data_IF_590040479928
#
_entry.id   IF_590040479928
#
_cell.length_a   1.000
_cell.length_b   1.000
_cell.length_c   1.000
_cell.angle_alpha   90.00
_cell.angle_beta   90.00
_cell.angle_gamma   90.00
#
_symmetry.space_group_name_H-M   'P 1'
#
loop_
_entity.id
_entity.type
_entity.pdbx_description
1 polymer ?
#
# COMPACT_ATOMS: atom_id res chain seq x y z
N UNK A 1 40.96 -52.12 -24.71
CA UNK A 1 40.07 -53.24 -24.05
C UNK A 1 38.53 -52.33 -24.04
N UNK A 2 38.20 -51.57 -25.07
CA UNK A 2 36.82 -50.95 -24.57
C UNK A 2 35.85 -51.26 -23.65
N UNK A 3 35.66 -51.46 -22.58
CA UNK A 3 34.28 -51.25 -22.06
C UNK A 3 33.27 -51.23 -22.51
N UNK A 4 32.04 -51.44 -23.60
CA UNK A 4 30.62 -50.97 -24.14
C UNK A 4 29.86 -51.03 -23.10
N UNK A 5 29.75 -50.33 -22.44
CA UNK A 5 28.34 -50.14 -21.61
C UNK A 5 27.42 -50.59 -22.10
N UNK A 6 26.33 -51.55 -21.44
CA UNK A 6 25.66 -52.21 -21.71
C UNK A 6 24.35 -51.45 -22.15
N UNK A 7 23.60 -51.49 -22.59
CA UNK A 7 22.36 -50.61 -23.57
C UNK A 7 21.33 -50.15 -22.38
N UNK A 8 20.93 -51.34 -21.64
CA UNK A 8 20.23 -50.97 -20.31
C UNK A 8 20.48 -49.59 -19.06
N UNK A 9 22.39 -50.04 -19.10
CA UNK A 9 23.00 -48.86 -18.59
C UNK A 9 22.56 -47.10 -19.18
N UNK A 10 23.16 -47.58 -20.34
CA UNK A 10 22.93 -46.03 -21.47
C UNK A 10 21.66 -45.57 -21.41
N UNK A 11 20.28 -46.19 -21.04
CA UNK A 11 18.85 -46.36 -20.95
C UNK A 11 18.52 -45.75 -19.75
N UNK A 12 19.47 -46.13 -18.61
CA UNK A 12 19.48 -45.64 -17.42
C UNK A 12 19.61 -44.14 -17.29
N UNK A 13 21.24 -44.12 -17.57
CA UNK A 13 21.52 -42.48 -17.49
C UNK A 13 20.75 -41.56 -18.32
N UNK A 14 20.24 -41.96 -19.61
CA UNK A 14 19.57 -41.31 -20.36
C UNK A 14 18.18 -40.93 -19.55
N UNK A 15 17.88 -41.88 -18.90
CA UNK A 15 16.24 -41.33 -18.48
C UNK A 15 16.43 -40.79 -16.81
N UNK A 16 17.97 -40.90 -16.31
CA UNK A 16 18.30 -39.96 -14.93
C UNK A 16 18.86 -38.49 -15.15
N UNK A 17 18.87 -38.54 -16.35
CA UNK A 17 19.56 -37.22 -17.30
C UNK A 17 18.40 -36.67 -17.60
N UNK A 18 17.31 -37.02 -18.10
CA UNK A 18 16.13 -36.48 -18.68
C UNK A 18 15.27 -35.96 -16.96
N UNK A 19 15.27 -37.02 -16.70
CA UNK A 19 14.41 -36.20 -15.11
C UNK A 19 15.13 -35.49 -14.14
N UNK A 20 16.41 -35.32 -14.10
CA UNK A 20 17.51 -34.38 -13.89
C UNK A 20 17.43 -32.53 -14.63
N UNK A 21 17.34 -33.29 -16.47
CA UNK A 21 17.02 -31.97 -16.75
C UNK A 21 15.79 -31.30 -16.60
N UNK A 22 14.58 -32.37 -16.90
CA UNK A 22 13.32 -31.70 -16.28
C UNK A 22 13.20 -30.97 -14.81
N UNK A 23 13.61 -31.45 -13.71
CA UNK A 23 13.93 -31.30 -12.82
C UNK A 23 14.89 -29.35 -12.79
N UNK A 24 15.92 -29.48 -13.64
CA UNK A 24 16.10 -27.86 -13.60
C UNK A 24 15.22 -27.10 -14.66
N UNK A 25 14.42 -27.22 -15.57
CA UNK A 25 13.70 -26.66 -16.16
C UNK A 25 12.48 -26.04 -15.65
N UNK A 26 12.10 -27.39 -14.40
CA UNK A 26 10.96 -26.62 -14.17
C UNK A 26 11.72 -25.73 -12.66
N UNK A 27 12.72 -26.17 -12.26
CA UNK A 27 13.62 -24.93 -11.20
C UNK A 27 13.23 -23.62 -12.13
N UNK A 28 13.75 -23.52 -13.36
CA UNK A 28 14.36 -22.25 -14.30
C UNK A 28 13.01 -21.60 -14.64
N UNK A 29 11.62 -22.58 -15.10
CA UNK A 29 10.47 -22.39 -15.08
C UNK A 29 10.05 -21.38 -13.91
N UNK A 30 10.33 -21.60 -12.50
CA UNK A 30 10.05 -20.92 -11.22
C UNK A 30 10.58 -19.34 -11.04
N UNK A 31 12.13 -19.64 -11.68
CA UNK A 31 12.66 -18.54 -11.23
C UNK A 31 12.90 -17.84 -12.39
N UNK A 32 12.77 -18.06 -13.56
CA UNK A 32 12.33 -17.11 -14.67
C UNK A 32 11.20 -17.32 -15.21
N UNK A 33 9.72 -17.78 -14.98
CA UNK A 33 8.58 -17.73 -14.50
C UNK A 33 8.17 -15.73 -14.01
N UNK A 34 7.72 -15.01 -14.51
CA UNK A 34 7.53 -14.30 -14.50
C UNK A 34 6.82 -13.89 -12.88
N UNK A 35 7.93 -12.89 -12.89
CA UNK A 35 8.30 -12.62 -11.45
C UNK A 35 6.62 -12.19 -11.24
N UNK A 36 6.07 -13.37 -9.94
CA UNK A 36 4.86 -12.96 -9.62
C UNK A 36 3.92 -12.15 -10.04
N UNK A 37 2.48 -13.04 -11.40
CA UNK A 37 2.05 -12.01 -12.04
C UNK A 37 1.14 -11.13 -11.13
N UNK A 38 1.18 -9.88 -10.82
CA UNK A 38 0.72 -9.68 -9.84
C UNK A 38 -0.78 -9.61 -10.06
N UNK A 39 -0.96 -10.62 -8.85
CA UNK A 39 -2.70 -10.95 -8.21
C UNK A 39 -3.46 -9.90 -8.61
N UNK A 40 -4.02 -9.48 -9.34
CA UNK A 40 -4.77 -8.37 -9.44
C UNK A 40 -5.76 -8.84 -7.94
N UNK A 41 -5.19 -7.79 -6.70
CA UNK A 41 -5.42 -7.65 -5.88
C UNK A 41 -7.21 -7.44 -5.69
N UNK A 42 -8.06 -8.55 -5.46
CA UNK A 42 -9.36 -7.88 -5.77
C UNK A 42 -9.83 -6.99 -5.39
N UNK A 43 -10.42 -6.02 -5.96
CA UNK A 43 -10.68 -4.59 -5.29
C UNK A 43 -10.99 -4.18 -3.90
N UNK A 44 -11.76 -5.31 -3.03
CA UNK A 44 -11.58 -5.42 -1.65
C UNK A 44 -10.29 -5.66 -0.49
N UNK A 45 -9.45 -6.53 -1.22
CA UNK A 45 -8.15 -6.82 -0.51
C UNK A 45 -7.14 -5.69 -0.78
N UNK A 46 -7.44 -4.74 -2.25
CA UNK A 46 -6.28 -3.53 -2.59
C UNK A 46 -6.78 -2.01 -1.84
N UNK A 47 -8.49 -2.24 -1.42
CA UNK A 47 -8.99 -0.70 -0.62
C UNK A 47 -8.07 -1.94 0.71
N UNK A 48 -8.42 -2.65 1.74
CA UNK A 48 -7.97 -3.22 3.02
C UNK A 48 -6.60 -2.86 2.85
N UNK A 49 -5.42 -2.99 1.79
CA UNK A 49 -4.01 -2.87 2.31
C UNK A 49 -3.81 -1.24 1.66
N UNK A 50 -4.77 -0.62 1.08
CA UNK A 50 -4.90 0.97 1.47
C UNK A 50 -5.20 1.58 2.48
N UNK A 51 -5.92 0.79 2.99
CA UNK A 51 -6.35 1.25 4.57
C UNK A 51 -5.27 0.52 5.72
N UNK A 52 -4.48 0.00 5.40
CA UNK A 52 -3.54 -0.53 6.21
C UNK A 52 -2.29 0.53 6.18
N UNK A 53 -1.83 1.15 4.83
CA UNK A 53 -1.22 1.64 4.29
C UNK A 53 -1.02 3.00 5.26
N UNK A 54 -2.30 3.34 4.98
CA UNK A 54 -2.41 5.25 5.51
C UNK A 54 -2.82 4.94 6.84
N UNK A 55 -2.91 3.73 7.53
CA UNK A 55 -3.09 3.99 8.97
C UNK A 55 -1.35 4.33 9.41
N UNK A 56 -0.76 3.28 8.83
CA UNK A 56 0.70 3.32 9.15
C UNK A 56 1.29 4.69 9.17
N UNK A 57 1.08 5.65 8.13
CA UNK A 57 1.47 7.05 7.59
C UNK A 57 0.61 7.58 8.74
N UNK A 58 -0.29 7.70 9.01
CA UNK A 58 -0.91 8.36 9.89
C UNK A 58 -0.81 8.90 11.60
N UNK A 59 -0.47 6.90 11.52
CA UNK A 59 0.24 7.28 12.75
C UNK A 59 2.11 8.15 13.00
N UNK A 60 2.45 7.47 12.01
CA UNK A 60 3.57 8.13 12.14
C UNK A 60 3.97 9.70 11.86
N UNK A 61 2.75 9.80 11.19
CA UNK A 61 2.56 11.16 11.25
C UNK A 61 1.80 12.21 12.63
N UNK A 62 0.85 11.21 13.37
CA UNK A 62 0.51 11.50 15.00
C UNK A 62 1.77 11.89 15.81
N UNK A 63 2.89 10.74 15.86
CA UNK A 63 4.49 10.86 16.35
C UNK A 63 4.97 11.72 16.16
N UNK A 64 4.94 12.41 14.92
CA UNK A 64 6.12 13.71 14.52
C UNK A 64 5.18 14.89 14.81
N UNK A 65 3.87 15.32 15.15
CA UNK A 65 2.90 16.25 15.28
C UNK A 65 3.06 16.26 17.00
N UNK A 66 3.09 14.93 17.28
CA UNK A 66 3.32 14.84 18.94
C UNK A 66 4.75 15.48 19.42
N UNK A 67 5.65 14.90 18.80
CA UNK A 67 7.04 14.86 19.22
C UNK A 67 7.69 16.41 18.87
N UNK A 68 7.43 17.21 17.71
CA UNK A 68 8.02 17.95 17.24
C UNK A 68 6.99 19.30 17.56
N UNK A 69 5.81 19.17 17.74
CA UNK A 69 4.92 19.96 17.77
C UNK A 69 4.01 20.20 19.11
N UNK A 70 4.68 19.11 19.76
CA UNK A 70 3.77 19.86 21.29
C UNK A 70 2.34 19.12 21.70
N UNK A 71 1.45 18.49 20.04
CA UNK A 71 0.26 17.83 20.61
C UNK A 71 0.33 17.06 22.10
N UNK A 72 -1.15 17.39 22.41
CA UNK A 72 -0.81 16.62 23.93
C UNK A 72 -1.46 15.39 23.89
N UNK A 73 -1.97 14.92 22.70
CA UNK A 73 -1.88 13.51 22.34
C UNK A 73 -1.64 13.55 20.46
N UNK A 74 -2.45 12.30 20.15
CA UNK A 74 -2.70 12.11 18.54
C UNK A 74 -3.94 12.89 18.34
N UNK A 75 -3.62 13.65 17.08
CA UNK A 75 -4.37 14.32 16.06
C UNK A 75 -5.24 13.76 15.72
N UNK A 76 -4.77 12.98 15.00
CA UNK A 76 -5.91 11.92 14.05
C UNK A 76 -6.62 10.21 15.13
N UNK A 77 -7.76 10.37 15.33
CA UNK A 77 -7.61 9.40 16.10
C UNK A 77 -8.61 7.85 15.15
N UNK A 78 -9.12 8.02 14.35
CA UNK A 78 -9.45 6.72 13.27
C UNK A 78 -9.21 7.31 12.17
N UNK A 79 -9.22 6.38 10.92
CA UNK A 79 -9.22 6.69 9.36
C UNK A 79 -10.29 5.60 8.67
N UNK A 80 -10.72 5.68 7.61
CA UNK A 80 -11.58 4.79 7.24
C UNK A 80 -11.13 4.94 5.66
N UNK A 81 -10.98 4.11 4.51
CA UNK A 81 -11.44 4.33 3.34
C UNK A 81 -12.23 4.26 2.66
N UNK A 82 -13.13 4.84 1.69
CA UNK A 82 -14.96 4.94 1.15
C UNK A 82 -14.30 5.08 -0.05
N UNK A 83 -15.77 4.44 -0.74
CA UNK A 83 -16.21 4.81 -2.07
C UNK A 83 -15.16 4.01 -2.84
N UNK A 84 -14.46 3.10 -2.75
CA UNK A 84 -14.00 2.41 -3.65
C UNK A 84 -12.20 3.04 -4.01
N UNK A 85 -12.13 3.72 -2.22
CA UNK A 85 -10.03 3.78 -2.50
C UNK A 85 -10.48 5.42 -3.20
N UNK A 86 -11.65 6.26 -3.46
CA UNK A 86 -11.63 7.85 -4.22
C UNK A 86 -11.76 8.52 -2.34
N UNK A 87 -11.86 8.33 -1.34
CA UNK A 87 -12.19 9.03 -0.58
C UNK A 87 -11.28 8.48 1.17
N UNK A 88 -10.52 9.37 1.63
CA UNK A 88 -10.09 9.08 2.69
C UNK A 88 -10.83 10.05 3.67
N UNK A 89 -11.54 9.24 4.67
CA UNK A 89 -11.92 9.99 5.64
C UNK A 89 -11.34 9.75 7.11
N UNK A 90 -11.26 10.74 8.15
CA UNK A 90 -10.30 10.71 8.84
C UNK A 90 -10.82 11.25 9.96
N UNK A 91 -11.08 10.73 11.85
CA UNK A 91 -11.47 11.31 12.57
C UNK A 91 -10.26 11.82 13.33
N UNK A 92 -10.43 13.26 13.34
CA UNK A 92 -9.47 14.33 14.46
C UNK A 92 -10.03 14.45 15.78
N UNK A 93 -8.71 15.01 16.60
CA UNK A 93 -9.24 15.24 17.92
C UNK A 93 -9.59 16.69 18.04
N UNK A 94 -9.97 17.34 19.06
CA UNK A 94 -10.05 18.98 19.54
C UNK A 94 -8.82 19.52 19.02
N UNK A 95 -7.66 18.90 19.34
CA UNK A 95 -6.32 19.43 18.86
C UNK A 95 -6.55 20.23 17.57
N UNK A 96 -6.98 19.74 16.45
CA UNK A 96 -7.24 20.13 15.24
C UNK A 96 -7.54 21.95 15.29
N UNK A 97 -8.41 22.11 15.79
CA UNK A 97 -9.01 23.88 16.27
C UNK A 97 -7.91 24.43 16.77
N UNK A 98 -6.86 23.91 17.45
CA UNK A 98 -5.75 24.97 18.26
C UNK A 98 -4.51 24.83 17.48
N UNK A 99 -4.42 24.08 16.28
CA UNK A 99 -3.41 23.96 15.23
C UNK A 99 -3.35 25.69 14.16
N UNK A 100 -2.49 25.86 14.35
CA UNK A 100 -1.63 27.27 13.40
C UNK A 100 -2.33 26.72 11.99
N UNK A 101 -3.23 28.09 11.25
CA UNK A 101 -3.73 27.61 9.91
C UNK A 101 -2.50 27.15 9.03
N UNK A 102 -1.23 27.39 9.11
CA UNK A 102 0.00 27.06 8.27
C UNK A 102 0.08 25.15 8.60
N UNK A 103 -0.45 24.55 10.04
CA UNK A 103 -0.06 23.64 10.55
C UNK A 103 -1.20 22.67 9.58
N UNK A 104 -2.17 23.47 9.88
CA UNK A 104 -3.50 22.67 9.16
C UNK A 104 -3.33 22.19 8.09
N UNK A 105 -2.44 23.22 6.84
CA UNK A 105 -2.60 23.45 5.71
C UNK A 105 -1.80 22.02 4.96
N UNK A 106 -0.52 22.13 5.93
CA UNK A 106 0.71 21.36 6.16
C UNK A 106 0.59 20.07 6.24
N UNK A 107 -0.81 19.52 7.33
CA UNK A 107 -0.99 18.24 7.55
C UNK A 107 -2.03 18.03 6.64
N UNK A 108 -3.03 18.72 5.83
CA UNK A 108 -3.59 18.28 4.93
C UNK A 108 -3.19 18.12 3.74
N UNK A 109 -2.19 18.65 3.20
CA UNK A 109 -1.36 18.42 1.70
C UNK A 109 -0.61 16.89 2.34
N UNK A 110 -0.10 16.86 3.41
CA UNK A 110 1.16 15.53 3.58
C UNK A 110 0.25 14.67 3.49
N UNK A 111 -1.74 14.13 4.27
CA UNK A 111 -1.91 13.72 4.30
C UNK A 111 -2.62 13.11 3.00
N UNK A 112 -2.35 13.77 1.86
CA UNK A 112 -3.22 13.95 0.97
C UNK A 112 -2.26 13.66 -0.10
N UNK A 113 -1.32 13.70 -0.13
CA UNK A 113 -0.25 13.25 -0.96
C UNK A 113 0.15 11.96 -0.50
N UNK A 114 0.82 11.58 0.54
CA UNK A 114 0.41 10.18 1.17
C UNK A 114 -0.97 9.20 0.58
N UNK A 115 -1.76 9.58 0.36
CA UNK A 115 -3.13 9.21 -0.47
C UNK A 115 -2.84 9.16 -1.46
N UNK A 116 -2.68 10.10 -2.14
CA UNK A 116 -2.54 9.59 -3.72
C UNK A 116 -1.45 8.99 -4.12
N UNK A 117 -0.28 8.78 -3.52
CA UNK A 117 0.40 7.88 -3.22
C UNK A 117 0.35 6.23 -3.25
N UNK A 118 -0.49 6.25 -2.48
CA UNK A 118 -0.21 4.79 -1.93
C UNK A 118 -1.95 4.28 -2.66
N UNK A 119 -2.74 5.02 -3.10
CA UNK A 119 -4.07 4.80 -4.08
C UNK A 119 -3.66 4.75 -5.57
N UNK A 120 -2.39 5.43 -6.09
CA UNK A 120 -1.53 4.39 -7.54
C UNK A 120 -0.72 3.56 -6.85
N UNK A 121 -0.05 3.43 -6.16
CA UNK A 121 0.63 2.41 -5.79
C UNK A 121 -0.71 1.00 -5.81
N UNK A 122 -1.76 0.79 -5.01
CA UNK A 122 -2.54 -0.16 -4.43
C UNK A 122 -3.42 -0.49 -5.55
N UNK A 123 -4.36 0.67 -6.02
CA UNK A 123 -5.53 0.60 -7.04
C UNK A 123 -5.20 0.78 -8.11
N UNK A 124 -3.78 1.31 -9.05
CA UNK A 124 -3.52 1.82 -10.62
C UNK A 124 -4.65 2.96 -10.83
N UNK A 125 -5.40 3.39 -10.29
CA UNK A 125 -6.59 4.29 -11.09
C UNK A 125 -5.50 5.62 -11.13
N UNK A 126 -6.02 6.25 -12.01
CA UNK A 126 -5.75 7.83 -12.26
C UNK A 126 -6.59 8.69 -11.25
N UNK A 127 -6.19 10.03 -11.30
CA UNK A 127 -7.41 10.63 -10.53
C UNK A 127 -6.79 11.04 -8.82
N UNK A 128 -7.09 12.81 -8.97
CA UNK A 128 -7.48 12.81 -7.06
C UNK A 128 -8.10 12.29 -6.21
N UNK A 129 -7.26 11.82 -4.79
CA UNK A 129 -8.08 11.35 -3.71
C UNK A 129 -8.71 12.91 -3.72
N UNK A 130 -10.41 12.45 -2.62
CA UNK A 130 -10.75 13.24 -1.81
C UNK A 130 -10.48 13.00 -0.56
N UNK A 131 -10.22 14.05 0.57
CA UNK A 131 -9.85 13.27 2.01
C UNK A 131 -10.32 14.68 2.81
N UNK A 132 -11.35 13.79 3.79
CA UNK A 132 -12.10 14.41 4.63
C UNK A 132 -11.60 14.47 5.83
N UNK A 133 -11.52 15.36 6.91
CA UNK A 133 -11.52 15.46 8.42
C UNK A 133 -12.48 15.66 8.88
N UNK A 134 -12.91 14.91 10.35
CA UNK A 134 -14.34 14.88 11.28
C UNK A 134 -13.89 15.21 12.49
N UNK A 135 -14.62 16.44 12.89
CA UNK A 135 -14.28 16.28 14.59
C UNK A 135 -15.57 16.16 14.89
N UNK A 136 -15.74 14.52 15.54
CA UNK A 136 -16.96 14.46 16.07
C UNK A 136 -17.80 14.17 14.58
N UNK A 137 -19.11 15.01 14.80
CA UNK A 137 -19.72 14.79 13.38
C UNK A 137 -19.33 16.34 12.98
N UNK A 138 -18.89 17.55 12.83
CA UNK A 138 -18.34 17.93 12.28
C UNK A 138 -17.79 17.89 11.31
N UNK A 139 -17.61 18.46 10.03
CA UNK A 139 -16.34 18.28 8.98
C UNK A 139 -15.61 19.50 8.88
N UNK A 140 -14.34 19.30 9.33
CA UNK A 140 -13.30 20.18 10.17
C UNK A 140 -12.18 21.07 8.68
N UNK A 141 -12.15 19.55 7.97
CA UNK A 141 -11.12 19.84 6.53
C UNK A 141 -11.74 19.22 5.73
N UNK A 142 -11.91 19.68 4.56
CA UNK A 142 -12.03 18.89 3.19
C UNK A 142 -11.49 19.09 2.15
N UNK A 143 -10.26 18.58 1.73
CA UNK A 143 -9.69 18.83 0.29
C UNK A 143 -10.14 17.79 -0.84
N UNK A 144 -10.69 18.80 -2.18
CA UNK A 144 -10.92 18.08 -3.29
C UNK A 144 -9.96 19.21 -4.05
N UNK A 145 -10.52 18.24 -5.45
CA UNK A 145 -9.30 18.61 -6.80
C UNK A 145 -9.49 20.23 -6.71
N UNK A 146 -10.60 20.78 -6.63
CA UNK A 146 -11.21 21.89 -7.08
C UNK A 146 -10.65 22.74 -6.12
N UNK A 147 -10.72 22.56 -4.52
CA UNK A 147 -10.80 23.32 -3.35
C UNK A 147 -10.61 22.80 -1.67
N UNK A 148 -9.72 23.67 -0.99
CA UNK A 148 -9.15 23.40 0.12
C UNK A 148 -10.16 23.78 1.07
N UNK A 149 -11.18 23.51 1.72
CA UNK A 149 -11.90 23.90 2.95
C UNK A 149 -11.15 23.54 4.18
N UNK A 150 -11.06 24.28 4.95
CA UNK A 150 -10.15 24.73 6.34
C UNK A 150 -11.22 25.37 7.05
N UNK A 151 -11.61 24.83 7.83
CA UNK A 151 -12.67 25.61 9.26
C UNK A 151 -11.92 25.32 10.48
#
# INVERSE_FOLDING_TARGET
MERSLSKSIRIFFLATGLVVLSSILIIAFRVSGPHTKLEGDSLPKAIASLQGRMQQKIEALNHLLTSQNGLKGPLFLSGSVRYEGQVYQATVSSEWDTLPLRTKKLVLKTVLENYRNSRQQRLKQPGEPTIIFRENDKKVAVHTILEDIIR
#
